data_IF_577140158921
#
_entry.id   IF_577140158921
#
_cell.length_a   1.000
_cell.length_b   1.000
_cell.length_c   1.000
_cell.angle_alpha   90.00
_cell.angle_beta   90.00
_cell.angle_gamma   90.00
#
_symmetry.space_group_name_H-M   'P 1'
#
loop_
_entity.id
_entity.type
_entity.pdbx_description
1 polymer ?
#
# COMPACT_ATOMS: atom_id res chain seq x y z
N UNK A 1 -19.70 -14.55 23.82
CA UNK A 1 -18.98 -14.99 23.31
C UNK A 1 -19.02 -15.55 21.50
N UNK A 2 -18.16 -15.01 20.53
CA UNK A 2 -18.13 -15.21 19.43
C UNK A 2 -17.74 -16.39 18.71
N UNK A 3 -19.01 -17.60 18.73
CA UNK A 3 -18.81 -18.55 17.93
C UNK A 3 -18.37 -18.91 16.65
N UNK A 4 -17.12 -19.20 15.91
CA UNK A 4 -16.65 -19.19 14.63
C UNK A 4 -15.27 -20.29 14.71
N UNK A 5 -15.16 -20.62 13.63
CA UNK A 5 -14.14 -21.61 13.54
C UNK A 5 -12.77 -20.86 13.88
N UNK A 6 -11.38 -21.31 13.95
CA UNK A 6 -10.57 -20.30 14.20
C UNK A 6 -9.96 -19.64 12.53
N UNK A 7 -10.28 -20.15 11.66
CA UNK A 7 -10.46 -19.57 10.39
C UNK A 7 -11.04 -18.20 10.36
N UNK A 8 -12.66 -18.57 10.71
CA UNK A 8 -13.75 -17.37 10.69
C UNK A 8 -13.14 -16.68 11.52
N UNK A 9 -12.60 -16.36 12.75
CA UNK A 9 -12.38 -15.71 13.28
C UNK A 9 -10.75 -15.06 13.38
N UNK A 10 -9.81 -15.65 12.62
CA UNK A 10 -8.98 -14.80 11.77
C UNK A 10 -9.37 -13.99 11.03
N UNK A 11 -9.76 -14.20 10.28
CA UNK A 11 -10.95 -13.68 8.56
C UNK A 11 -11.94 -12.50 9.01
N UNK A 12 -12.48 -12.38 10.76
CA UNK A 12 -13.05 -11.55 11.41
C UNK A 12 -12.06 -10.08 12.25
N UNK A 13 -10.62 -10.65 12.88
CA UNK A 13 -9.65 -10.20 13.04
C UNK A 13 -8.93 -9.39 11.68
N UNK A 14 -8.29 -10.42 10.80
CA UNK A 14 -7.97 -9.75 9.88
C UNK A 14 -8.45 -9.09 8.83
N UNK A 15 -10.09 -8.86 8.93
CA UNK A 15 -10.79 -8.33 7.72
C UNK A 15 -11.41 -6.96 8.35
N UNK A 16 -10.59 -6.33 9.08
CA UNK A 16 -11.22 -5.28 9.07
C UNK A 16 -10.87 -4.71 7.87
N UNK A 17 -11.18 -3.97 6.86
CA UNK A 17 -11.11 -3.46 5.20
C UNK A 17 -9.96 -2.64 5.07
N UNK A 18 -9.10 -3.53 4.92
CA UNK A 18 -7.77 -2.62 4.19
C UNK A 18 -8.24 -1.83 3.39
N UNK A 19 -7.82 -0.01 3.36
CA UNK A 19 -8.09 0.56 2.19
C UNK A 19 -7.75 0.12 0.98
N UNK A 20 -8.46 -0.14 -0.02
CA UNK A 20 -7.72 -0.64 -1.18
C UNK A 20 -7.50 0.61 -1.76
N UNK A 21 -6.12 0.89 -2.39
CA UNK A 21 -5.55 1.98 -2.83
C UNK A 21 -6.45 2.12 -4.52
N UNK A 22 -6.64 3.25 -4.93
CA UNK A 22 -6.86 2.83 -6.49
C UNK A 22 -5.54 3.63 -7.09
N UNK A 23 -5.95 3.55 -8.68
CA UNK A 23 -4.76 4.57 -9.72
C UNK A 23 -4.79 5.66 -9.38
N UNK A 24 -5.77 6.58 -8.89
CA UNK A 24 -6.23 7.72 -8.88
C UNK A 24 -5.78 8.21 -7.43
N UNK A 25 -5.84 7.63 -6.59
CA UNK A 25 -5.04 8.06 -5.47
C UNK A 25 -3.15 8.17 -5.48
N UNK A 26 -2.67 7.48 -6.51
CA UNK A 26 -1.68 7.85 -6.52
C UNK A 26 -1.28 9.07 -7.38
N UNK A 27 -2.01 9.21 -8.14
CA UNK A 27 -2.68 10.44 -8.94
C UNK A 27 -2.59 11.84 -8.18
N UNK A 28 -3.33 11.54 -7.42
CA UNK A 28 -3.82 12.87 -6.51
C UNK A 28 -2.43 13.10 -5.55
N UNK A 29 -1.98 12.11 -4.94
CA UNK A 29 -0.59 12.64 -4.22
C UNK A 29 0.42 12.83 -5.23
N UNK A 30 0.54 12.77 -6.06
CA UNK A 30 1.45 12.62 -7.23
C UNK A 30 2.99 11.73 -7.26
N UNK A 31 2.32 10.44 -6.40
CA UNK A 31 3.23 9.55 -6.90
C UNK A 31 3.46 8.64 -8.40
N UNK A 32 4.89 8.65 -8.45
CA UNK A 32 5.03 8.08 -10.02
C UNK A 32 5.07 6.54 -9.75
N UNK A 33 4.51 6.11 -10.81
CA UNK A 33 4.05 4.64 -10.68
C UNK A 33 4.28 3.74 -11.98
N UNK A 34 4.95 2.63 -12.26
CA UNK A 34 5.33 1.75 -12.85
C UNK A 34 5.16 0.44 -12.36
N UNK A 35 5.19 -0.61 -13.25
CA UNK A 35 5.02 -2.01 -13.33
C UNK A 35 5.65 -1.95 -11.71
N UNK A 36 6.78 -2.19 -11.56
CA UNK A 36 7.10 -2.40 -9.96
C UNK A 36 6.32 -1.78 -8.37
N UNK A 37 5.72 -0.73 -8.68
CA UNK A 37 4.77 -0.21 -8.07
C UNK A 37 3.36 -1.05 -7.84
N UNK A 38 2.78 -1.75 -8.56
CA UNK A 38 1.93 -2.40 -8.69
C UNK A 38 2.03 -3.96 -8.22
N UNK A 39 3.38 -4.26 -8.98
CA UNK A 39 3.41 -5.41 -8.27
C UNK A 39 3.43 -5.23 -6.78
N UNK A 40 4.40 -4.89 -6.11
CA UNK A 40 4.88 -4.34 -4.82
C UNK A 40 3.37 -4.46 -4.15
N UNK A 41 2.51 -3.56 -4.49
CA UNK A 41 1.30 -2.83 -4.10
C UNK A 41 0.28 -4.51 -4.15
N UNK A 42 0.26 -5.21 -5.00
CA UNK A 42 -0.36 -5.58 -5.33
C UNK A 42 -0.06 -7.20 -3.80
N UNK A 43 1.28 -7.33 -3.79
CA UNK A 43 1.91 -8.85 -2.65
C UNK A 43 1.75 -7.94 -1.56
N UNK A 44 1.76 -6.56 -1.02
CA UNK A 44 2.16 -6.14 0.40
C UNK A 44 0.58 -5.70 0.85
N UNK A 45 -0.94 -6.19 -0.01
CA UNK A 45 -1.90 -6.01 -0.18
C UNK A 45 -2.62 -4.92 0.00
N UNK A 46 -1.39 -3.70 -0.56
CA UNK A 46 -2.41 -1.89 -1.07
C UNK A 46 -3.21 -2.27 -2.22
N UNK A 47 -3.10 -3.15 -2.64
CA UNK A 47 -4.11 -3.14 -3.98
C UNK A 47 -4.95 -3.98 -3.99
N UNK A 48 -6.13 -4.45 -4.92
CA UNK A 48 -6.24 -5.96 -5.61
C UNK A 48 -5.69 -5.96 -7.05
N UNK A 49 -6.12 -6.88 -7.53
CA UNK A 49 -5.42 -6.99 -8.89
C UNK A 49 -5.90 -6.34 -9.78
N UNK A 50 -7.31 -5.79 -9.53
CA UNK A 50 -8.09 -4.98 -10.92
C UNK A 50 -7.58 -2.96 -11.02
N UNK A 51 -6.15 -3.15 -10.00
CA UNK A 51 -5.40 -1.95 -10.70
C UNK A 51 -4.50 -2.26 -11.58
N UNK A 52 -4.30 -3.48 -12.26
CA UNK A 52 -3.69 -3.86 -13.48
C UNK A 52 -4.15 -3.43 -14.46
N UNK A 53 -5.84 -3.69 -14.22
CA UNK A 53 -6.74 -3.48 -15.79
C UNK A 53 -6.45 -1.47 -15.71
N UNK A 54 -7.07 -0.84 -14.56
CA UNK A 54 -6.70 0.60 -14.58
C UNK A 54 -5.35 0.81 -15.35
N UNK A 55 -4.81 0.33 -14.74
CA UNK A 55 -3.09 0.81 -15.29
C UNK A 55 -2.72 0.68 -16.87
N UNK A 56 -3.15 -0.50 -17.41
CA UNK A 56 -3.53 -0.86 -18.60
C UNK A 56 -4.14 -0.26 -19.70
N UNK A 57 -5.19 0.51 -19.07
CA UNK A 57 -5.82 1.12 -19.94
C UNK A 57 -5.37 2.34 -19.76
N UNK A 58 -4.99 2.72 -18.55
CA UNK A 58 -3.92 4.22 -18.60
C UNK A 58 -2.79 4.22 -19.75
N UNK A 59 -2.07 3.20 -19.90
CA UNK A 59 -0.78 2.83 -20.52
C UNK A 59 -1.51 2.84 -22.54
N UNK A 60 -2.49 2.53 -22.65
CA UNK A 60 -3.17 2.20 -23.95
C UNK A 60 -3.58 3.57 -24.08
N UNK A 61 -4.16 4.66 -23.27
CA UNK A 61 -4.31 5.86 -23.35
C UNK A 61 -2.99 6.72 -23.78
N UNK A 62 -2.11 6.28 -23.31
CA UNK A 62 -0.71 7.23 -23.34
C UNK A 62 -0.27 6.84 -24.66
N UNK A 63 -0.68 5.90 -25.79
CA UNK A 63 -0.14 4.88 -27.42
C UNK A 63 0.63 3.48 -26.86
N UNK A 64 0.35 3.08 -25.49
CA UNK A 64 1.53 2.12 -25.16
C UNK A 64 0.67 1.02 -25.71
N UNK A 65 1.34 -0.05 -26.42
CA UNK A 65 0.45 -1.23 -27.03
C UNK A 65 1.37 -2.23 -26.70
N UNK A 66 1.08 -3.37 -25.96
CA UNK A 66 2.17 -4.82 -25.65
C UNK A 66 0.49 -5.57 -25.51
N UNK A 67 0.62 -6.65 -26.18
CA UNK A 67 0.01 -8.18 -25.88
C UNK A 67 -0.97 -8.13 -24.28
N UNK A 68 0.70 -8.15 -23.34
CA UNK A 68 0.16 -7.96 -22.27
C UNK A 68 -0.57 -6.13 -21.78
N UNK A 69 -0.33 -5.57 -22.24
CA UNK A 69 -1.47 -4.06 -22.05
C UNK A 69 -2.52 -4.87 -22.54
N UNK A 70 -3.36 -4.87 -24.07
CA UNK A 70 -4.24 -5.18 -24.32
C UNK A 70 -4.63 -6.72 -23.49
N UNK A 71 -4.32 -7.56 -23.12
CA UNK A 71 -4.80 -8.61 -22.48
C UNK A 71 -5.03 -7.98 -21.33
N UNK A 72 -4.32 -7.25 -20.66
CA UNK A 72 -4.87 -6.60 -18.80
C UNK A 72 -5.71 -5.91 -19.15
N UNK A 73 -5.83 -5.10 -20.05
CA UNK A 73 -7.23 -3.91 -20.44
C UNK A 73 -8.66 -4.50 -20.62
N UNK A 74 -8.60 -5.70 -20.68
CA UNK A 74 -9.55 -6.92 -21.04
C UNK A 74 -9.69 -7.10 -19.83
N UNK A 75 -9.54 -7.40 -18.71
CA UNK A 75 -9.89 -7.55 -17.23
C UNK A 75 -8.78 -8.81 -17.06
N UNK A 76 -8.65 -9.41 -15.47
CA UNK A 76 -7.94 -10.46 -15.33
C UNK A 76 -8.51 -11.71 -14.45
N UNK A 77 -8.96 -12.81 -15.48
CA UNK A 77 -9.19 -13.77 -15.08
C UNK A 77 -8.33 -14.39 -13.72
N UNK A 78 -9.24 -14.99 -12.63
CA UNK A 78 -8.68 -15.82 -11.50
C UNK A 78 -7.77 -16.59 -11.83
N UNK A 79 -7.46 -17.73 -12.65
CA UNK A 79 -6.76 -18.89 -13.18
C UNK A 79 -5.44 -17.80 -13.75
N UNK A 80 -5.69 -16.51 -14.46
CA UNK A 80 -4.37 -16.17 -15.30
C UNK A 80 -3.50 -15.26 -14.44
N UNK A 81 -4.10 -15.11 -13.09
CA UNK A 81 -3.71 -13.87 -12.28
C UNK A 81 -1.74 -13.94 -11.53
N UNK A 82 -2.24 -15.63 -11.65
CA UNK A 82 -0.81 -15.83 -11.15
C UNK A 82 0.27 -16.04 -11.99
N UNK A 83 -0.36 -16.44 -13.23
CA UNK A 83 0.87 -15.77 -14.32
C UNK A 83 1.47 -14.84 -14.98
N UNK A 84 0.32 -13.70 -14.66
CA UNK A 84 0.59 -12.46 -15.04
C UNK A 84 1.28 -11.85 -14.23
N UNK A 85 1.45 -12.23 -12.55
CA UNK A 85 2.04 -11.49 -11.62
C UNK A 85 3.70 -12.25 -11.76
N UNK A 86 3.79 -13.56 -12.37
CA UNK A 86 5.05 -14.26 -12.56
C UNK A 86 6.13 -13.43 -13.81
N UNK A 87 4.86 -13.08 -14.87
CA UNK A 87 5.70 -12.31 -15.89
C UNK A 87 5.55 -11.19 -15.57
N UNK A 88 5.49 -9.82 -15.14
CA UNK A 88 5.46 -9.01 -14.43
C UNK A 88 7.00 -9.31 -13.72
N UNK A 89 7.33 -9.63 -12.45
CA UNK A 89 8.14 -10.26 -11.91
C UNK A 89 9.37 -10.26 -12.42
N UNK A 90 9.34 -11.25 -13.63
CA UNK A 90 10.11 -11.58 -14.56
C UNK A 90 11.11 -10.31 -15.44
N UNK A 91 9.80 -9.73 -15.98
CA UNK A 91 10.26 -8.93 -16.99
C UNK A 91 11.48 -7.80 -15.86
N UNK A 92 10.67 -7.44 -14.46
CA UNK A 92 11.26 -6.64 -13.78
C UNK A 92 12.61 -6.88 -12.18
N UNK A 93 12.50 -8.45 -12.68
CA UNK A 93 13.39 -9.16 -11.80
C UNK A 93 14.43 -8.49 -10.69
N UNK A 94 15.00 -7.16 -11.66
CA UNK A 94 16.64 -6.16 -10.81
C UNK A 94 15.93 -5.60 -9.87
N UNK A 95 14.57 -5.24 -9.88
CA UNK A 95 14.04 -4.30 -9.09
C UNK A 95 13.18 -4.85 -8.20
N UNK A 96 12.52 -6.24 -8.13
CA UNK A 96 11.39 -6.84 -7.49
C UNK A 96 11.78 -7.82 -6.47
N UNK A 97 13.16 -8.20 -6.23
CA UNK A 97 13.54 -8.55 -5.14
C UNK A 97 12.94 -8.37 -3.68
N UNK A 98 12.08 -8.86 -2.83
CA UNK A 98 11.99 -8.41 -1.55
C UNK A 98 13.32 -7.88 -1.25
N UNK A 99 12.91 -7.01 0.29
CA UNK A 99 13.88 -6.49 1.00
C UNK A 99 15.48 -5.86 -0.26
N UNK A 100 15.15 -5.76 -0.99
CA UNK A 100 15.97 -4.39 -1.89
C UNK A 100 15.75 -3.16 -1.83
N UNK A 101 16.62 -2.16 -1.71
CA UNK A 101 16.13 -0.95 -1.91
C UNK A 101 15.09 -0.58 -2.57
N UNK A 102 14.99 -0.97 -3.81
CA UNK A 102 13.88 -0.83 -4.43
C UNK A 102 12.32 -0.97 -4.51
N UNK A 103 12.58 -2.36 -3.94
CA UNK A 103 11.09 -2.84 -3.27
C UNK A 103 10.80 -1.69 -1.94
N UNK A 104 11.67 -1.69 -1.27
CA UNK A 104 11.53 -0.91 0.09
C UNK A 104 10.69 0.49 -0.29
N UNK A 105 11.49 0.85 -1.39
CA UNK A 105 10.88 2.37 -1.74
C UNK A 105 9.52 2.18 -2.50
N UNK A 106 9.39 0.90 -3.00
CA UNK A 106 7.98 1.01 -3.52
C UNK A 106 7.22 0.84 -2.34
N UNK A 107 7.04 0.13 -1.53
CA UNK A 107 6.38 -0.18 -0.31
C UNK A 107 6.11 1.45 0.30
N UNK A 108 7.53 1.82 0.77
CA UNK A 108 7.07 3.33 1.65
C UNK A 108 6.45 4.23 0.31
N UNK A 109 6.71 4.37 -0.59
CA UNK A 109 5.74 4.98 -1.74
C UNK A 109 4.47 4.61 -1.34
N UNK A 110 4.04 3.57 -1.00
CA UNK A 110 2.23 2.63 -1.03
C UNK A 110 2.37 3.35 0.40
N UNK A 111 2.80 2.92 1.41
CA UNK A 111 2.66 3.65 2.48
C UNK A 111 2.29 4.88 3.29
N UNK A 112 3.33 5.79 2.21
CA UNK A 112 2.46 7.04 2.14
C UNK A 112 1.25 7.22 1.54
N UNK A 113 0.93 7.26 0.35
CA UNK A 113 -0.49 7.67 -0.47
C UNK A 113 -1.30 6.99 0.23
N UNK A 114 -1.15 5.70 1.20
CA UNK A 114 -2.45 4.76 1.97
C UNK A 114 -2.55 6.27 2.95
N UNK A 115 -1.36 6.39 4.14
CA UNK A 115 -1.27 6.98 5.10
C UNK A 115 -1.93 8.28 4.88
N UNK A 116 -1.66 8.74 3.91
CA UNK A 116 -2.29 10.37 3.29
C UNK A 116 -4.14 9.93 3.07
N UNK A 117 -4.54 9.18 2.74
CA UNK A 117 -5.65 8.83 2.17
C UNK A 117 -6.47 8.64 3.65
N UNK A 118 -5.74 7.80 4.51
CA UNK A 118 -6.40 7.44 6.02
C UNK A 118 -6.15 9.00 6.83
N UNK A 119 -5.53 9.83 7.18
CA UNK A 119 -5.11 11.18 7.37
C UNK A 119 -6.29 12.02 7.00
N UNK A 120 -6.95 11.58 5.64
CA UNK A 120 -8.00 12.44 5.32
C UNK A 120 -9.51 11.84 5.25
N UNK A 121 -9.76 10.94 5.21
CA UNK A 121 -10.73 10.27 5.66
C UNK A 121 -11.11 9.79 7.15
N UNK A 122 -10.46 10.58 8.19
CA UNK A 122 -10.63 9.94 9.41
C UNK A 122 -10.53 11.61 10.43
N UNK A 123 -10.99 11.42 11.30
CA UNK A 123 -11.59 12.54 12.02
C UNK A 123 -10.11 12.36 13.18
N UNK A 124 -9.57 13.67 13.26
CA UNK A 124 -8.32 14.01 14.14
C UNK A 124 -8.37 12.88 15.93
N UNK A 125 -9.89 12.87 16.37
CA UNK A 125 -10.08 12.07 17.22
C UNK A 125 -9.53 10.13 17.13
N UNK A 126 -9.82 10.03 16.08
CA UNK A 126 -9.73 8.56 15.29
C UNK A 126 -8.56 8.45 15.01
N UNK A 127 -7.73 9.00 14.50
CA UNK A 127 -6.62 9.20 13.57
C UNK A 127 -5.07 8.78 14.02
N UNK A 128 -5.39 8.29 15.52
CA UNK A 128 -4.11 7.43 15.87
C UNK A 128 -4.74 6.20 15.93
N UNK A 129 -5.84 6.25 16.04
CA UNK A 129 -6.55 4.50 16.27
C UNK A 129 -6.44 4.03 14.53
N UNK A 130 -6.20 4.33 13.54
CA UNK A 130 -6.58 4.03 12.19
C UNK A 130 -5.27 4.21 11.56
N UNK A 131 -4.06 4.73 12.07
CA UNK A 131 -2.46 4.54 12.11
C UNK A 131 -1.88 3.01 12.71
N UNK A 132 -2.64 2.89 14.26
CA UNK A 132 -2.42 1.82 14.83
C UNK A 132 -2.65 0.46 14.18
N UNK A 133 -4.21 0.61 13.47
CA UNK A 133 -4.61 -0.25 12.40
C UNK A 133 -3.69 -0.39 11.69
N UNK A 134 -3.25 0.16 10.73
CA UNK A 134 -2.19 0.08 9.71
C UNK A 134 -1.15 -0.84 9.90
N UNK A 135 -0.34 -0.19 11.64
CA UNK A 135 0.86 -0.87 11.95
C UNK A 135 0.26 -2.18 12.42
N UNK A 136 -0.93 -2.60 12.95
CA UNK A 136 -1.32 -3.86 12.81
C UNK A 136 -1.26 -5.05 11.61
N UNK A 137 -1.75 -4.21 10.74
CA UNK A 137 -2.04 -5.05 9.75
C UNK A 137 -1.07 -5.18 8.54
N UNK A 138 0.26 -4.27 8.68
CA UNK A 138 1.50 -4.14 7.66
C UNK A 138 2.46 -4.20 8.61
N UNK A 139 2.45 -5.65 9.36
CA UNK A 139 3.44 -6.32 10.14
C UNK A 139 4.36 -5.77 11.12
N UNK A 140 3.81 -4.30 11.46
CA UNK A 140 4.65 -4.34 12.90
C UNK A 140 5.72 -3.06 12.25
N UNK A 141 5.91 -2.41 11.40
CA UNK A 141 6.81 -1.68 10.63
C UNK A 141 7.80 -0.66 11.95
N UNK A 142 8.57 -0.78 11.97
CA UNK A 142 9.70 -0.78 13.82
C UNK A 142 9.49 0.95 13.07
N UNK A 143 9.95 1.09 12.45
CA UNK A 143 10.00 2.87 11.96
C UNK A 143 8.79 4.14 12.39
N UNK A 144 7.68 3.38 12.41
CA UNK A 144 6.25 3.70 12.71
C UNK A 144 5.79 3.74 14.54
N UNK A 145 6.82 2.73 15.24
CA UNK A 145 6.73 2.77 16.17
C UNK A 145 6.64 3.88 17.45
N UNK A 146 7.22 5.06 17.13
CA UNK A 146 7.96 5.88 17.96
C UNK A 146 6.31 7.04 18.00
N UNK A 147 4.95 6.71 17.15
CA UNK A 147 3.85 7.47 16.86
C UNK A 147 2.43 6.87 17.09
N UNK A 148 2.74 5.10 17.51
CA UNK A 148 1.56 4.16 17.78
C UNK A 148 1.41 4.56 18.95
N UNK A 149 0.11 4.84 19.49
CA UNK A 149 -0.73 5.23 20.81
C UNK A 149 -0.97 4.42 21.54
N UNK A 150 -0.63 2.83 21.58
CA UNK A 150 -0.73 1.68 22.52
C UNK A 150 0.89 1.49 22.55
N UNK A 151 1.97 2.02 22.23
CA UNK A 151 3.11 1.94 22.25
C UNK A 151 3.65 1.90 23.40
N UNK A 152 4.49 1.78 24.10
CA UNK A 152 5.30 2.11 25.21
C UNK A 152 5.86 3.56 25.08
N UNK A 153 5.82 4.55 25.49
CA UNK A 153 6.72 6.25 25.14
C UNK A 153 7.67 6.23 26.18
N UNK A 154 8.76 6.44 25.74
CA UNK A 154 10.34 6.50 26.86
C UNK A 154 9.56 7.71 27.55
N UNK A 155 8.82 8.71 27.25
CA UNK A 155 8.27 9.89 28.20
C UNK A 155 6.51 10.17 28.36
N UNK A 156 6.19 10.71 29.02
CA UNK A 156 4.62 11.08 29.02
C UNK A 156 4.60 11.54 27.75
N UNK A 157 3.50 10.87 26.79
CA UNK A 157 3.63 11.69 25.50
C UNK A 157 1.61 12.14 25.27
N UNK A 158 1.42 13.33 24.59
CA UNK A 158 0.23 13.46 24.31
C UNK A 158 -0.23 12.82 23.09
N UNK A 159 -1.76 12.97 22.38
CA UNK A 159 -1.84 12.12 21.11
C UNK A 159 -1.57 13.63 20.39
N UNK A 160 -1.59 14.78 20.59
CA UNK A 160 -0.97 16.15 20.00
C UNK A 160 0.37 15.79 19.25
N UNK A 161 1.14 15.33 20.59
CA UNK A 161 2.73 14.80 20.00
C UNK A 161 2.85 13.71 19.24
N UNK A 162 1.90 12.87 19.30
CA UNK A 162 2.08 11.44 18.59
C UNK A 162 1.44 12.19 17.20
N UNK A 163 0.52 12.76 17.09
CA UNK A 163 0.23 13.58 15.47
C UNK A 163 1.34 14.23 15.34
N UNK A 164 2.03 15.10 15.60
CA UNK A 164 3.28 15.72 15.21
C UNK A 164 4.79 14.71 14.58
N UNK A 165 4.57 13.64 15.39
CA UNK A 165 5.47 12.64 15.18
C UNK A 165 5.18 11.80 13.72
N UNK A 166 4.08 11.29 13.76
CA UNK A 166 3.36 10.48 12.22
C UNK A 166 3.35 12.08 11.31
N UNK A 167 3.38 13.73 11.49
CA UNK A 167 3.04 14.18 10.33
C UNK A 167 4.61 14.97 9.93
N UNK A 168 5.68 14.51 10.60
CA UNK A 168 7.03 14.74 10.32
C UNK A 168 7.24 13.13 9.30
N UNK A 169 6.71 11.69 10.11
CA UNK A 169 7.47 10.74 9.64
C UNK A 169 6.83 10.83 7.91
N UNK A 170 5.34 11.16 8.05
CA UNK A 170 4.61 11.29 6.44
C UNK A 170 5.68 12.33 5.55
N UNK A 171 5.70 13.64 6.23
CA UNK A 171 6.70 14.24 5.28
C UNK A 171 7.89 13.65 4.38
N UNK A 172 8.36 12.52 5.72
CA UNK A 172 9.61 12.07 5.18
C UNK A 172 9.52 11.18 3.90
N UNK A 173 8.30 10.51 4.27
CA UNK A 173 8.00 9.54 3.27
C UNK A 173 7.54 9.71 1.46
N UNK A 174 7.14 11.26 2.04
CA UNK A 174 6.70 11.75 0.33
C UNK A 174 8.08 12.01 -0.12
N UNK A 175 9.07 11.95 0.05
CA UNK A 175 10.23 11.89 -1.23
C UNK A 175 10.22 10.39 -1.73
N UNK A 176 9.57 9.89 -1.16
CA UNK A 176 9.76 8.20 -2.04
C UNK A 176 8.80 7.73 -3.30
N UNK A 177 7.58 8.89 -2.99
CA UNK A 177 6.73 9.43 -4.27
C UNK A 177 7.51 9.84 -5.72
N UNK A 178 8.70 10.08 -5.82
CA UNK A 178 9.16 10.74 -6.66
C UNK A 178 10.41 9.23 -7.01
N UNK A 179 10.83 8.79 -6.92
CA UNK A 179 11.48 7.47 -7.42
C UNK A 179 10.75 6.48 -8.53
N UNK A 180 11.74 6.37 -9.16
CA UNK A 180 11.34 5.51 -10.51
C UNK A 180 12.53 4.57 -10.94
N UNK A 181 12.49 3.41 -11.56
CA UNK A 181 13.84 2.08 -11.79
C UNK A 181 14.21 2.53 -13.16
#
# INVERSE_FOLDING_TARGET
MVTGTPIQILEKWYGMNKIKLHLKDLQEYKAVYEWCTFYVGIEEAYFSKEILTEFAIELMQKGEDSELISALAWGIAEEDFTGIMASIKQEHRQFLEQGTDSWEAEYRKLRYVYLKKVEEATSKNELLDAIAQFYDNFGYPEDMSGFINYMPQDLPTSSAELLNRFNCFLAAERRFTLITY
#
